data_IF_708328580984
#
_entry.id   IF_708328580984
#
_cell.length_a   1.000
_cell.length_b   1.000
_cell.length_c   1.000
_cell.angle_alpha   90.00
_cell.angle_beta   90.00
_cell.angle_gamma   90.00
#
_symmetry.space_group_name_H-M   'P 1'
#
loop_
_entity.id
_entity.type
_entity.pdbx_description
1 polymer ?
#
# COMPACT_ATOMS: atom_id res chain seq x y z
N UNK A 1 -21.07 17.94 -11.95
CA UNK A 1 -20.11 17.19 -12.32
C UNK A 1 -18.65 16.95 -11.13
N UNK A 2 -19.05 18.01 -10.18
CA UNK A 2 -17.97 17.70 -9.21
C UNK A 2 -18.12 16.47 -7.80
N UNK A 3 -19.00 16.23 -7.97
CA UNK A 3 -19.66 15.21 -6.82
C UNK A 3 -19.10 13.56 -7.65
N UNK A 4 -19.41 13.13 -8.46
CA UNK A 4 -18.33 11.92 -8.94
C UNK A 4 -17.16 11.86 -8.62
N UNK A 5 -16.17 13.08 -8.76
CA UNK A 5 -15.26 13.34 -8.53
C UNK A 5 -14.45 12.85 -7.12
N UNK A 6 -15.53 13.72 -6.31
CA UNK A 6 -15.47 13.58 -5.14
C UNK A 6 -15.32 12.06 -4.58
N UNK A 7 -16.66 11.43 -4.95
CA UNK A 7 -16.99 9.91 -4.60
C UNK A 7 -15.92 9.22 -4.90
N UNK A 8 -15.11 9.37 -6.23
CA UNK A 8 -14.03 8.32 -6.78
C UNK A 8 -12.60 8.48 -5.87
N UNK A 9 -12.41 9.91 -5.39
CA UNK A 9 -11.08 10.18 -4.16
C UNK A 9 -11.48 9.60 -3.17
N UNK A 10 -12.73 9.15 -2.26
CA UNK A 10 -13.28 8.41 -1.57
C UNK A 10 -13.22 7.20 -1.17
N UNK A 11 -13.38 6.69 -2.56
CA UNK A 11 -13.30 5.14 -2.80
C UNK A 11 -11.73 4.82 -2.84
N UNK A 12 -10.93 5.72 -3.34
CA UNK A 12 -9.58 5.48 -3.75
C UNK A 12 -9.05 5.48 -2.30
N UNK A 13 -9.50 6.30 -1.06
CA UNK A 13 -8.94 6.30 -0.36
C UNK A 13 -9.60 5.07 0.90
N UNK A 14 -10.22 4.59 0.77
CA UNK A 14 -11.01 3.13 1.14
C UNK A 14 -10.08 2.51 0.48
N UNK A 15 -9.66 2.48 -0.46
CA UNK A 15 -8.96 1.06 -1.01
C UNK A 15 -7.18 1.05 -0.65
N UNK A 16 -7.07 2.50 -0.35
CA UNK A 16 -5.57 2.58 -0.12
C UNK A 16 -5.69 1.89 1.34
N UNK A 17 -6.61 2.80 2.16
CA UNK A 17 -6.60 2.37 3.46
C UNK A 17 -6.78 0.88 3.75
N UNK A 18 -7.64 -0.12 3.40
CA UNK A 18 -7.54 -1.55 3.26
C UNK A 18 -6.03 -2.56 3.16
N UNK A 19 -5.57 -1.65 1.61
CA UNK A 19 -4.71 -2.44 1.24
C UNK A 19 -2.83 -1.99 2.18
N UNK A 20 -3.17 -1.14 2.68
CA UNK A 20 -2.75 -0.64 3.79
C UNK A 20 -2.19 -1.47 5.07
N UNK A 21 -3.53 -1.49 5.56
CA UNK A 21 -4.20 -2.61 6.21
C UNK A 21 -3.53 -4.08 6.07
N UNK A 22 -4.06 -4.48 5.27
CA UNK A 22 -3.24 -5.58 4.71
C UNK A 22 -1.61 -5.86 4.95
N UNK A 23 -1.10 -4.82 3.93
CA UNK A 23 0.30 -4.67 4.39
C UNK A 23 0.62 -5.16 5.72
N UNK A 24 0.28 -4.30 6.79
CA UNK A 24 0.57 -4.37 8.12
C UNK A 24 -0.03 -5.66 8.93
N UNK A 25 -0.84 -6.47 8.37
CA UNK A 25 -1.00 -7.56 8.83
C UNK A 25 -0.13 -8.55 8.45
N UNK A 26 0.04 -8.54 6.90
CA UNK A 26 1.15 -9.77 6.69
C UNK A 26 2.12 -9.48 7.04
N UNK A 27 3.02 -8.07 7.58
CA UNK A 27 4.30 -7.96 8.67
C UNK A 27 3.89 -8.34 9.71
N UNK A 28 2.78 -8.27 10.26
CA UNK A 28 2.56 -8.88 11.55
C UNK A 28 2.75 -10.05 11.62
N UNK A 29 2.06 -11.09 10.91
CA UNK A 29 1.92 -12.12 10.74
C UNK A 29 4.02 -12.79 10.75
N UNK A 30 4.73 -12.17 9.75
CA UNK A 30 5.90 -12.66 9.10
C UNK A 30 6.67 -12.40 10.59
N UNK A 31 6.49 -11.59 11.32
CA UNK A 31 7.20 -11.28 12.99
C UNK A 31 7.38 -11.98 13.70
N UNK A 32 5.48 -12.64 13.66
CA UNK A 32 5.23 -14.25 14.42
C UNK A 32 5.39 -15.13 13.85
N UNK A 33 5.89 -15.65 12.72
CA UNK A 33 6.44 -17.09 12.06
C UNK A 33 8.24 -16.44 12.58
N UNK A 34 8.49 -15.12 12.09
CA UNK A 34 9.94 -15.33 12.67
C UNK A 34 10.32 -15.69 14.34
N UNK A 35 9.15 -15.89 15.26
CA UNK A 35 9.87 -15.78 16.78
C UNK A 35 9.96 -17.44 16.65
N UNK A 36 8.47 -18.02 15.96
CA UNK A 36 8.43 -19.36 16.27
C UNK A 36 9.75 -19.96 15.37
N UNK A 37 10.52 -19.23 13.95
CA UNK A 37 11.49 -20.02 13.51
C UNK A 37 12.70 -20.09 14.58
N UNK A 38 13.20 -18.43 15.07
CA UNK A 38 13.99 -18.62 16.30
C UNK A 38 13.84 -19.89 17.67
N UNK A 39 12.36 -19.80 17.95
CA UNK A 39 12.38 -20.73 18.96
C UNK A 39 12.79 -22.18 18.43
N UNK A 40 12.33 -22.82 17.37
CA UNK A 40 13.23 -24.01 16.32
C UNK A 40 14.36 -24.16 16.23
N UNK A 41 15.01 -22.64 15.44
CA UNK A 41 16.38 -22.74 15.90
C UNK A 41 17.49 -22.83 16.48
N UNK A 42 16.18 -22.32 18.04
CA UNK A 42 17.30 -22.62 19.32
C UNK A 42 17.57 -23.86 19.89
N UNK A 43 16.14 -24.96 19.12
CA UNK A 43 15.83 -26.09 19.71
C UNK A 43 17.32 -27.28 18.49
N UNK A 44 17.82 -26.36 18.20
CA UNK A 44 18.60 -27.54 16.92
C UNK A 44 18.43 -27.74 15.81
N UNK A 45 17.72 -26.57 15.46
CA UNK A 45 17.01 -27.07 13.91
C UNK A 45 17.85 -26.05 13.28
N UNK A 46 19.12 -26.68 12.77
CA UNK A 46 20.29 -26.03 12.05
C UNK A 46 19.91 -27.06 10.33
N UNK A 47 19.62 -26.57 9.56
CA UNK A 47 19.57 -27.45 8.22
C UNK A 47 18.95 -26.62 6.83
N UNK A 48 19.25 -27.02 6.13
CA UNK A 48 19.23 -26.45 4.86
C UNK A 48 17.62 -25.39 4.62
N UNK A 49 16.74 -26.48 5.35
CA UNK A 49 15.27 -25.36 5.27
C UNK A 49 15.30 -24.45 6.51
N UNK A 50 16.18 -24.45 7.20
CA UNK A 50 16.10 -23.39 8.17
C UNK A 50 16.69 -22.20 7.29
N UNK A 51 17.93 -22.27 6.36
CA UNK A 51 18.58 -21.22 5.62
C UNK A 51 17.35 -21.10 4.25
N UNK A 52 16.72 -21.78 4.08
CA UNK A 52 15.77 -21.75 2.95
C UNK A 52 14.19 -20.66 3.21
N UNK A 53 13.94 -21.43 4.50
CA UNK A 53 13.36 -20.22 5.66
C UNK A 53 13.60 -19.49 5.45
N UNK A 54 14.51 -18.49 6.34
CA UNK A 54 15.00 -17.05 6.33
C UNK A 54 15.43 -16.03 4.84
N UNK A 55 15.66 -17.02 3.74
CA UNK A 55 15.59 -16.15 2.44
C UNK A 55 14.25 -15.85 2.06
N UNK A 56 13.29 -17.04 2.26
CA UNK A 56 12.31 -16.46 1.88
C UNK A 56 11.43 -15.44 2.50
N UNK A 57 11.79 -15.51 4.21
CA UNK A 57 10.97 -14.43 4.70
C UNK A 57 11.60 -12.85 4.55
N UNK A 58 13.22 -13.03 4.04
CA UNK A 58 13.27 -11.92 3.72
C UNK A 58 12.98 -11.11 2.48
N UNK A 59 12.43 -12.12 1.69
CA UNK A 59 11.68 -11.57 0.72
C UNK A 59 10.43 -11.34 0.59
N UNK A 60 9.54 -11.95 1.53
CA UNK A 60 7.86 -11.57 1.70
C UNK A 60 7.99 -10.39 2.72
N UNK A 61 9.02 -10.26 3.76
CA UNK A 61 8.94 -8.65 4.15
C UNK A 61 9.35 -7.65 3.73
N UNK A 62 10.44 -7.81 2.69
CA UNK A 62 10.47 -6.82 1.54
C UNK A 62 9.40 -6.43 0.67
N UNK A 63 8.96 -7.84 0.01
CA UNK A 63 7.68 -7.40 -1.06
C UNK A 63 6.21 -7.05 -0.28
N UNK A 64 6.29 -7.17 1.18
CA UNK A 64 4.86 -6.43 1.83
C UNK A 64 5.64 -5.21 2.26
N UNK A 65 6.59 -4.61 2.34
CA UNK A 65 7.08 -2.94 2.39
C UNK A 65 6.83 -2.64 1.11
N UNK A 66 7.64 -2.89 -0.27
CA UNK A 66 7.31 -2.46 -1.60
C UNK A 66 5.70 -2.46 -2.12
N UNK A 67 4.78 -3.85 -1.75
CA UNK A 67 3.42 -3.57 -1.52
C UNK A 67 2.79 -2.24 -1.38
N UNK A 68 3.21 -2.27 0.40
CA UNK A 68 2.66 -0.89 1.17
C UNK A 68 3.03 0.39 -0.01
N UNK A 69 4.18 0.65 0.06
CA UNK A 69 4.55 1.56 -0.69
C UNK A 69 3.74 2.10 -1.56
N UNK A 70 4.30 1.15 -2.96
CA UNK A 70 3.22 1.29 -3.69
C UNK A 70 1.30 1.69 -3.97
N UNK A 71 1.09 1.07 -3.29
CA UNK A 71 -0.34 1.54 -2.98
C UNK A 71 -0.35 2.79 -2.64
N UNK A 72 0.48 3.41 -1.55
CA UNK A 72 0.76 4.85 -1.15
C UNK A 72 1.07 5.82 -2.12
N UNK A 73 1.65 5.55 -3.01
CA UNK A 73 2.29 5.96 -4.52
C UNK A 73 1.43 6.30 -4.84
N UNK A 74 0.57 5.25 -5.72
CA UNK A 74 -0.76 5.09 -6.48
C UNK A 74 -1.89 6.31 -6.14
N UNK A 75 -2.45 5.68 -4.58
CA UNK A 75 -2.95 6.86 -3.91
C UNK A 75 -2.51 8.81 -4.26
N UNK A 76 -1.18 8.39 -3.75
CA UNK A 76 -1.18 10.14 -4.05
C UNK A 76 -0.73 10.75 -5.53
N UNK A 77 -0.64 10.07 -6.83
CA UNK A 77 -0.65 10.22 -8.03
C UNK A 77 -1.72 10.96 -8.26
N UNK A 78 -2.67 9.90 -7.71
CA UNK A 78 -4.04 9.85 -8.34
C UNK A 78 -4.52 11.04 -7.62
N UNK A 79 -4.66 11.31 -6.63
CA UNK A 79 -4.71 12.85 -5.28
C UNK A 79 -4.64 13.81 -6.65
N UNK A 80 -3.12 14.12 -6.53
CA UNK A 80 -2.73 14.90 -7.59
C UNK A 80 -3.30 15.06 -8.98
N UNK A 81 -2.97 14.23 -9.68
CA UNK A 81 -3.77 13.99 -11.10
C UNK A 81 -5.56 14.77 -10.85
N UNK A 82 -6.51 14.22 -9.78
CA UNK A 82 -7.51 15.28 -9.55
C UNK A 82 -7.56 16.31 -9.41
N UNK A 83 -6.10 16.81 -8.48
CA UNK A 83 -6.22 18.45 -8.15
C UNK A 83 -6.25 19.00 -9.42
N UNK A 84 -5.18 18.45 -10.29
CA UNK A 84 -4.74 19.41 -11.36
C UNK A 84 -6.46 19.19 -12.00
N UNK A 85 -7.08 18.20 -12.66
CA UNK A 85 -8.23 18.15 -13.37
C UNK A 85 -9.18 19.22 -12.59
N UNK A 86 -9.25 19.50 -11.90
CA UNK A 86 -10.21 20.26 -10.67
C UNK A 86 -10.02 21.48 -11.34
N UNK A 87 -8.78 21.54 -10.95
CA UNK A 87 -8.32 23.37 -11.01
C UNK A 87 -8.53 23.66 -12.29
N UNK A 88 -8.11 23.05 -13.49
CA UNK A 88 -8.07 23.23 -15.24
C UNK A 88 -9.40 23.12 -15.38
N UNK A 89 -10.70 22.67 -14.72
CA UNK A 89 -12.18 22.57 -14.99
C UNK A 89 -12.51 24.09 -14.39
N UNK A 90 -12.27 24.31 -13.35
CA UNK A 90 -12.70 25.46 -12.32
C UNK A 90 -12.34 26.90 -13.08
N UNK A 91 -11.07 26.89 -13.64
CA UNK A 91 -10.44 27.49 -14.26
C UNK A 91 -10.83 27.82 -16.03
N UNK A 92 -11.28 27.28 -16.43
CA UNK A 92 -12.23 27.08 -18.30
C UNK A 92 -13.43 27.73 -17.42
N UNK A 93 -14.27 26.93 -16.59
CA UNK A 93 -15.57 27.71 -16.32
C UNK A 93 -15.42 29.15 -15.50
N UNK A 94 -14.41 29.88 -14.78
CA UNK A 94 -14.51 30.59 -14.70
C UNK A 94 -14.06 31.94 -16.26
N UNK A 95 -13.20 31.44 -16.90
CA UNK A 95 -13.01 32.11 -18.04
C UNK A 95 -13.90 32.20 -19.33
N UNK A 96 -14.82 31.07 -19.41
CA UNK A 96 -15.57 30.73 -20.25
C UNK A 96 -17.28 30.45 -20.26
N UNK A 97 -17.35 30.63 -19.04
CA UNK A 97 -18.81 30.06 -18.38
C UNK A 97 -19.55 31.97 -17.64
N UNK A 98 -18.79 32.67 -18.50
CA UNK A 98 -18.73 34.31 -17.73
C UNK A 98 -20.29 34.75 -18.54
N UNK A 99 -21.59 34.34 -18.43
CA UNK A 99 -22.64 34.90 -19.32
C UNK A 99 -23.96 34.91 -17.97
#
# INVERSE_FOLDING_TARGET
>A
MTDRYSVDLTELDEIVTRLSNLAKFLADQFTTLDQKVTALRASGWDSSGATAYENAHRQWLAGAQEFAQGVTDMSTAAQAAHGHYTAAIGANTRMFGGS
#
